data_IF_533049189891
#
_entry.id   IF_533049189891
#
_cell.length_a   1.000
_cell.length_b   1.000
_cell.length_c   1.000
_cell.angle_alpha   90.00
_cell.angle_beta   90.00
_cell.angle_gamma   90.00
#
_symmetry.space_group_name_H-M   'P 1'
#
loop_
_entity.id
_entity.type
_entity.pdbx_description
1 polymer ?
#
# COMPACT_ATOMS: atom_id res chain seq x y z
N UNK A 1 1.76 38.79 -18.32
CA UNK A 1 2.99 38.27 -18.97
C UNK A 1 3.93 37.98 -17.23
N UNK A 2 3.83 36.88 -16.69
CA UNK A 2 4.42 36.08 -15.58
C UNK A 2 5.94 35.80 -16.16
N UNK A 3 7.07 36.33 -15.58
CA UNK A 3 8.73 36.12 -15.90
C UNK A 3 8.14 34.41 -14.90
N UNK A 4 8.86 33.81 -15.66
CA UNK A 4 9.41 32.61 -15.31
C UNK A 4 10.91 32.80 -14.74
N UNK A 5 10.72 32.22 -13.47
CA UNK A 5 11.91 32.40 -12.62
C UNK A 5 13.17 31.35 -12.98
N UNK A 6 14.10 31.73 -13.64
CA UNK A 6 15.33 30.90 -13.97
C UNK A 6 15.34 30.65 -12.92
N UNK A 7 15.35 28.95 -12.58
CA UNK A 7 15.67 28.27 -11.51
C UNK A 7 16.98 27.95 -11.55
N UNK A 8 18.51 28.12 -11.02
CA UNK A 8 19.37 27.49 -10.79
C UNK A 8 19.81 26.33 -10.80
N UNK A 9 20.37 25.59 -11.73
CA UNK A 9 21.19 24.31 -11.64
C UNK A 9 21.68 24.32 -10.10
N UNK A 10 20.98 23.17 -9.45
CA UNK A 10 21.86 23.02 -8.70
C UNK A 10 22.33 21.08 -8.60
N UNK A 11 23.37 21.24 -7.60
CA UNK A 11 24.23 20.25 -7.89
C UNK A 11 23.62 18.38 -6.47
N UNK A 12 23.08 17.94 -7.37
CA UNK A 12 22.61 16.51 -6.53
C UNK A 12 23.31 15.83 -5.54
N UNK A 13 22.76 14.70 -4.92
CA UNK A 13 24.32 13.92 -3.82
C UNK A 13 24.85 13.44 -4.58
N UNK A 14 24.29 12.70 -6.06
CA UNK A 14 25.44 11.98 -6.63
C UNK A 14 26.14 12.63 -8.01
N UNK A 15 27.25 12.70 -7.60
CA UNK A 15 28.18 13.85 -8.51
C UNK A 15 29.52 12.72 -8.66
N UNK A 16 29.83 12.11 -9.96
CA UNK A 16 31.07 11.73 -10.05
C UNK A 16 32.00 12.23 -11.32
N UNK A 17 33.02 12.81 -10.58
CA UNK A 17 34.29 13.52 -11.01
C UNK A 17 34.81 12.67 -12.68
N UNK A 18 34.30 11.26 -12.71
CA UNK A 18 34.47 10.53 -14.03
C UNK A 18 33.37 10.11 -14.64
N UNK A 19 32.58 10.74 -14.09
CA UNK A 19 30.93 10.83 -14.70
C UNK A 19 31.25 11.44 -16.49
N UNK A 20 30.07 10.58 -17.00
CA UNK A 20 30.48 11.12 -18.54
C UNK A 20 29.09 11.45 -19.25
N UNK A 21 27.95 11.80 -18.22
CA UNK A 21 26.81 12.47 -18.27
C UNK A 21 26.22 12.88 -17.26
N UNK A 22 25.33 14.04 -18.02
CA UNK A 22 24.72 14.80 -16.71
C UNK A 22 23.49 14.38 -16.39
N UNK A 23 22.27 14.03 -15.55
CA UNK A 23 21.17 14.33 -15.84
C UNK A 23 20.61 15.17 -14.94
N UNK A 24 19.79 15.81 -15.55
CA UNK A 24 18.91 17.24 -14.92
C UNK A 24 17.37 16.43 -14.63
N UNK A 25 17.20 16.83 -13.35
CA UNK A 25 15.65 16.35 -12.77
C UNK A 25 15.28 17.79 -12.18
N UNK A 26 14.50 18.33 -12.33
CA UNK A 26 13.78 19.42 -11.76
C UNK A 26 14.93 21.05 -11.55
N UNK A 27 16.02 20.83 -12.56
CA UNK A 27 17.06 21.65 -12.31
C UNK A 27 17.96 21.48 -10.72
N UNK A 28 17.75 19.84 -10.23
CA UNK A 28 18.65 18.86 -9.83
C UNK A 28 19.56 18.38 -11.05
N UNK A 29 20.89 18.27 -10.77
CA UNK A 29 21.87 17.75 -11.70
C UNK A 29 23.06 16.82 -10.89
N UNK A 30 22.55 15.45 -11.79
CA UNK A 30 23.44 14.52 -11.08
C UNK A 30 24.37 14.06 -12.34
N UNK A 31 25.21 14.43 -11.93
CA UNK A 31 26.90 13.36 -12.65
C UNK A 31 26.90 11.97 -12.70
N UNK A 32 26.83 11.56 -13.82
CA UNK A 32 27.16 9.72 -13.66
C UNK A 32 27.09 9.46 -14.89
N UNK A 33 27.13 7.88 -14.71
CA UNK A 33 27.99 7.08 -15.88
C UNK A 33 26.71 6.13 -16.89
N UNK A 34 27.02 6.55 -17.93
CA UNK A 34 26.33 6.10 -19.37
C UNK A 34 26.28 4.09 -18.81
N UNK A 35 27.45 3.71 -18.91
CA UNK A 35 27.33 1.97 -19.19
C UNK A 35 26.92 2.07 -17.90
N UNK A 36 26.46 2.27 -16.48
CA UNK A 36 25.77 2.14 -15.33
C UNK A 36 24.40 2.16 -15.36
N UNK A 37 24.26 3.44 -16.17
CA UNK A 37 22.27 3.35 -16.37
C UNK A 37 22.19 2.13 -17.43
N UNK A 38 22.78 2.49 -18.75
CA UNK A 38 22.27 1.29 -19.88
C UNK A 38 22.65 -0.35 -19.10
N UNK A 39 23.40 -0.55 -17.87
CA UNK A 39 23.41 -1.30 -17.38
C UNK A 39 21.88 -1.79 -16.69
N UNK A 40 21.36 -0.46 -16.16
CA UNK A 40 20.20 -1.48 -15.46
C UNK A 40 19.19 -1.35 -15.84
N UNK A 41 19.16 -0.28 -16.99
CA UNK A 41 17.19 0.01 -17.63
C UNK A 41 17.96 0.21 -19.77
N UNK A 42 17.15 -0.36 -19.59
CA UNK A 42 16.55 -1.44 -21.55
C UNK A 42 16.94 0.47 -22.22
N UNK A 43 15.99 1.20 -21.63
CA UNK A 43 15.62 2.38 -22.28
C UNK A 43 16.91 3.56 -22.37
N UNK A 44 18.04 3.52 -21.72
CA UNK A 44 18.67 4.15 -21.40
C UNK A 44 19.93 3.26 -22.40
N UNK A 45 19.93 2.24 -22.69
CA UNK A 45 20.99 1.79 -23.32
C UNK A 45 20.10 2.08 -24.52
N UNK A 46 19.32 1.68 -25.00
CA UNK A 46 18.27 2.23 -26.33
C UNK A 46 19.13 3.79 -27.05
N UNK A 47 18.63 4.35 -25.52
CA UNK A 47 18.69 6.03 -25.83
C UNK A 47 20.21 6.31 -26.41
N UNK A 48 21.35 5.95 -25.67
CA UNK A 48 22.70 5.73 -25.85
C UNK A 48 23.09 5.00 -27.08
N UNK A 49 22.41 4.09 -27.93
CA UNK A 49 22.31 3.59 -28.90
C UNK A 49 22.23 4.65 -30.28
N UNK A 50 20.90 5.42 -30.11
CA UNK A 50 20.39 6.33 -31.15
C UNK A 50 21.84 7.39 -31.60
N UNK A 51 22.38 7.65 -32.59
CA UNK A 51 22.55 8.95 -33.15
C UNK A 51 21.93 9.91 -32.67
N UNK A 52 23.03 10.62 -31.81
CA UNK A 52 22.15 12.71 -31.81
C UNK A 52 22.20 12.94 -33.29
N UNK A 53 21.30 14.11 -33.28
CA UNK A 53 21.77 14.61 -35.02
C UNK A 53 22.41 16.13 -34.88
N UNK A 54 23.59 15.92 -35.53
CA UNK A 54 24.44 16.76 -35.72
C UNK A 54 23.72 18.23 -35.52
N UNK A 55 23.81 18.74 -34.62
CA UNK A 55 23.39 20.42 -35.27
C UNK A 55 22.91 21.42 -33.69
N UNK A 56 22.19 20.02 -32.97
CA UNK A 56 21.90 20.97 -31.32
C UNK A 56 23.46 20.41 -30.78
N UNK A 57 23.58 21.51 -30.63
CA UNK A 57 24.89 21.84 -29.18
C UNK A 57 23.79 21.19 -27.89
N UNK A 58 24.08 19.75 -27.22
CA UNK A 58 23.90 19.85 -26.18
C UNK A 58 23.93 20.57 -25.07
N UNK A 59 23.21 20.63 -23.74
CA UNK A 59 23.75 21.41 -23.20
C UNK A 59 24.60 20.74 -22.40
N UNK A 60 25.65 21.49 -22.63
CA UNK A 60 26.65 20.65 -21.62
C UNK A 60 27.45 21.20 -20.59
N UNK A 61 27.61 20.92 -19.41
CA UNK A 61 28.03 21.16 -17.93
C UNK A 61 29.35 20.08 -17.80
N UNK A 62 30.45 20.64 -17.92
CA UNK A 62 31.41 19.70 -17.17
C UNK A 62 31.68 19.03 -18.66
N UNK A 63 31.36 18.94 -19.60
CA UNK A 63 31.78 18.78 -20.65
C UNK A 63 31.49 17.66 -20.84
N UNK A 64 30.05 17.12 -20.17
CA UNK A 64 29.50 16.57 -20.17
C UNK A 64 27.41 16.38 -21.13
N UNK A 65 27.50 15.73 -21.91
CA UNK A 65 26.03 15.76 -21.82
C UNK A 65 24.68 15.90 -21.27
N UNK A 66 23.88 16.81 -21.13
CA UNK A 66 22.79 16.89 -20.35
C UNK A 66 21.61 16.31 -20.63
N UNK A 67 21.22 15.41 -20.23
CA UNK A 67 19.51 14.74 -20.35
C UNK A 67 19.05 15.39 -19.23
N UNK A 68 17.71 15.82 -20.01
CA UNK A 68 16.29 16.73 -19.00
C UNK A 68 15.46 15.43 -18.96
N UNK A 69 14.92 15.29 -17.72
CA UNK A 69 14.19 13.98 -17.34
C UNK A 69 13.02 14.86 -16.53
N UNK A 70 11.80 14.52 -16.64
CA UNK A 70 10.44 14.80 -16.45
C UNK A 70 10.05 14.82 -14.76
N UNK A 71 11.03 13.64 -14.13
CA UNK A 71 10.69 13.07 -12.99
C UNK A 71 11.53 13.59 -11.72
N UNK A 72 11.03 13.74 -10.33
CA UNK A 72 10.74 14.49 -9.49
C UNK A 72 12.84 14.12 -8.97
N UNK A 73 13.62 15.12 -8.63
CA UNK A 73 14.99 15.43 -7.98
C UNK A 73 15.23 13.84 -7.36
N UNK A 74 14.29 13.99 -6.27
CA UNK A 74 13.85 12.60 -5.14
C UNK A 74 14.01 11.33 -5.60
N UNK A 75 13.20 11.43 -6.70
CA UNK A 75 12.81 10.08 -7.25
C UNK A 75 14.41 9.54 -7.71
N UNK A 76 15.01 10.28 -8.43
CA UNK A 76 16.03 10.00 -9.08
C UNK A 76 17.10 9.93 -8.38
N UNK A 77 16.96 10.94 -6.90
CA UNK A 77 18.22 10.56 -6.25
C UNK A 77 18.12 8.77 -5.31
N UNK A 78 17.24 8.24 -4.94
CA UNK A 78 16.89 7.18 -4.53
C UNK A 78 17.49 5.82 -5.45
N UNK A 79 16.96 6.12 -6.90
CA UNK A 79 16.84 5.52 -8.00
C UNK A 79 18.79 5.33 -8.19
N UNK A 80 19.44 6.37 -8.35
CA UNK A 80 20.79 6.35 -8.54
C UNK A 80 21.81 5.86 -7.88
N UNK A 81 21.03 6.14 -6.30
CA UNK A 81 21.87 5.27 -4.92
C UNK A 81 21.36 3.92 -5.23
N UNK A 82 20.75 3.46 -5.41
CA UNK A 82 20.67 2.14 -5.63
C UNK A 82 21.06 1.06 -6.98
N UNK A 83 21.37 2.21 -7.78
CA UNK A 83 22.50 1.58 -8.62
C UNK A 83 23.62 1.66 -8.45
N UNK A 84 24.57 2.67 -7.64
CA UNK A 84 25.74 2.52 -7.49
C UNK A 84 26.04 1.66 -6.36
N UNK A 85 25.78 1.94 -4.99
CA UNK A 85 26.01 1.73 -3.91
C UNK A 85 25.36 0.06 -3.35
N UNK A 86 23.95 -0.07 -4.88
CA UNK A 86 23.27 -1.53 -4.42
C UNK A 86 22.59 -1.43 -2.89
N UNK A 87 22.34 -2.60 -2.13
CA UNK A 87 21.62 -2.65 -1.01
C UNK A 87 23.22 -2.13 0.25
N UNK A 88 24.46 -2.00 -0.18
CA UNK A 88 25.21 -1.66 0.59
C UNK A 88 25.28 -0.75 1.90
N UNK A 89 24.24 0.42 1.29
CA UNK A 89 23.36 1.17 2.40
C UNK A 89 22.20 1.07 3.20
N UNK A 90 21.65 -0.50 2.87
CA UNK A 90 20.64 -1.14 4.11
C UNK A 90 21.45 -0.82 5.23
N UNK A 91 21.64 -0.51 5.91
CA UNK A 91 21.38 -0.31 7.56
C UNK A 91 20.05 -0.78 7.54
N UNK A 92 19.99 -1.71 8.85
CA UNK A 92 19.20 -2.31 9.21
C UNK A 92 17.58 -1.50 9.28
N UNK A 93 17.70 -0.48 8.77
CA UNK A 93 16.24 0.55 8.89
C UNK A 93 15.63 -0.30 7.30
N UNK A 94 14.39 -0.37 7.82
CA UNK A 94 13.28 -0.51 6.91
C UNK A 94 13.02 0.29 5.73
N UNK A 95 12.63 -0.04 4.39
CA UNK A 95 12.24 0.69 3.22
C UNK A 95 11.48 2.01 3.33
N UNK A 96 11.68 2.98 3.38
CA UNK A 96 10.32 3.93 3.24
C UNK A 96 9.77 4.26 2.10
N UNK A 97 8.84 4.85 1.92
CA UNK A 97 7.96 4.97 1.29
C UNK A 97 8.75 5.97 -0.11
N UNK A 98 8.70 6.98 0.02
CA UNK A 98 9.49 7.44 -1.10
C UNK A 98 10.11 6.51 -1.88
N UNK A 99 11.26 5.76 -1.05
CA UNK A 99 12.18 5.18 -2.14
C UNK A 99 11.40 4.14 -2.78
N UNK A 100 10.46 3.38 -2.05
CA UNK A 100 10.00 2.22 -2.56
C UNK A 100 8.79 3.20 -3.74
N UNK A 101 8.21 4.56 -3.91
CA UNK A 101 7.45 4.75 -4.75
C UNK A 101 8.44 5.16 -6.05
N UNK A 102 9.68 5.52 -5.63
CA UNK A 102 10.83 6.02 -6.51
C UNK A 102 10.88 4.75 -7.34
N UNK A 103 11.18 3.69 -6.93
CA UNK A 103 11.53 2.59 -7.49
C UNK A 103 10.77 1.90 -8.43
N UNK A 104 9.08 1.77 -7.97
CA UNK A 104 8.24 1.79 -9.16
C UNK A 104 7.62 2.69 -10.02
N UNK A 105 7.63 3.88 -9.57
CA UNK A 105 8.08 4.98 -10.70
C UNK A 105 8.61 4.15 -11.93
N UNK A 106 9.94 4.72 -11.52
CA UNK A 106 11.04 5.41 -12.28
C UNK A 106 11.08 3.69 -12.66
N UNK A 107 11.54 2.61 -12.29
CA UNK A 107 11.54 1.39 -12.65
C UNK A 107 10.79 1.08 -13.88
N UNK A 108 9.37 1.33 -13.64
CA UNK A 108 8.43 1.31 -14.66
C UNK A 108 8.35 1.99 -15.74
N UNK A 109 9.20 3.27 -15.91
CA UNK A 109 9.27 4.21 -16.78
C UNK A 109 10.19 4.24 -17.46
N UNK A 110 11.27 3.61 -17.37
CA UNK A 110 12.79 3.62 -17.63
C UNK A 110 12.95 2.40 -17.37
N UNK A 111 12.43 1.10 -17.16
CA UNK A 111 12.51 0.01 -17.89
C UNK A 111 13.57 -0.81 -16.73
N UNK A 112 13.38 -0.79 -15.36
CA UNK A 112 14.51 -1.16 -14.48
C UNK A 112 14.10 -2.16 -13.62
N UNK A 113 13.94 -3.31 -14.14
CA UNK A 113 12.79 -4.24 -13.52
C UNK A 113 13.37 -4.45 -11.90
N UNK A 114 14.70 -4.49 -11.76
CA UNK A 114 15.18 -4.88 -10.47
C UNK A 114 15.21 -4.28 -9.60
N UNK A 115 14.81 -3.00 -9.81
CA UNK A 115 13.82 -1.89 -8.93
C UNK A 115 12.30 -1.68 -8.89
N UNK A 116 12.15 -2.14 -9.63
CA UNK A 116 10.47 -2.21 -10.08
C UNK A 116 9.86 -3.56 -9.05
N UNK A 117 10.44 -4.98 -9.42
CA UNK A 117 10.48 -5.63 -8.62
C UNK A 117 10.73 -6.22 -6.91
N UNK A 118 11.36 -5.16 -7.01
CA UNK A 118 11.97 -4.93 -5.18
C UNK A 118 10.92 -4.00 -4.84
N UNK A 119 10.39 -3.27 -5.11
CA UNK A 119 9.28 -2.30 -4.85
C UNK A 119 7.73 -2.90 -5.05
N UNK A 120 7.58 -4.01 -6.04
CA UNK A 120 6.64 -4.47 -5.35
C UNK A 120 6.62 -5.89 -4.53
N UNK A 121 7.70 -6.42 -4.30
CA UNK A 121 8.05 -7.15 -3.20
C UNK A 121 7.80 -6.51 -1.82
N UNK A 122 8.67 -5.36 -1.79
CA UNK A 122 7.62 -4.85 -0.65
C UNK A 122 6.58 -4.34 -0.17
N UNK A 123 5.99 -4.05 -1.32
CA UNK A 123 4.58 -3.52 -0.99
C UNK A 123 3.57 -4.65 -1.20
N UNK A 124 3.88 -5.52 -1.56
CA UNK A 124 3.22 -6.52 -1.83
C UNK A 124 2.95 -7.63 -0.04
N UNK A 125 3.94 -7.61 0.28
CA UNK A 125 4.36 -8.13 1.63
C UNK A 125 3.14 -7.43 2.75
N UNK A 126 2.95 -5.62 2.50
CA UNK A 126 1.83 -4.83 3.19
C UNK A 126 0.40 -5.36 2.71
N UNK A 127 0.64 -5.41 1.56
CA UNK A 127 -0.52 -4.85 0.81
C UNK A 127 -0.86 -6.58 0.04
N UNK A 128 -1.11 -7.22 0.65
CA UNK A 128 -1.01 -9.10 -0.25
C UNK A 128 -2.25 -8.74 -0.95
N UNK A 129 -2.44 -9.74 -2.02
CA UNK A 129 -3.59 -10.06 -2.61
C UNK A 129 -4.26 -11.35 -2.30
N UNK A 130 -4.06 -12.12 -1.20
CA UNK A 130 -4.18 -13.12 -0.22
C UNK A 130 -4.66 -12.64 1.17
N UNK A 131 -5.79 -13.54 1.76
CA UNK A 131 -6.42 -13.26 3.00
C UNK A 131 -4.93 -14.01 3.55
N UNK A 132 -4.40 -15.32 3.09
CA UNK A 132 -3.07 -16.16 4.04
C UNK A 132 -1.66 -14.89 4.31
N UNK A 133 -1.70 -13.99 3.12
CA UNK A 133 -0.77 -12.76 3.15
C UNK A 133 -1.06 -11.82 4.25
N UNK A 134 -2.05 -11.16 3.97
CA UNK A 134 -2.78 -10.39 5.01
C UNK A 134 -2.42 -11.02 6.40
N UNK A 135 -2.70 -11.84 6.60
CA UNK A 135 -2.86 -12.74 8.38
C UNK A 135 -1.30 -12.76 8.50
N UNK A 136 -0.52 -13.08 7.56
CA UNK A 136 1.23 -12.54 7.70
C UNK A 136 1.30 -11.59 7.55
N UNK A 137 0.72 -10.49 7.81
CA UNK A 137 1.37 -8.84 7.23
C UNK A 137 2.16 -8.18 8.29
N UNK A 138 1.94 -9.04 9.91
CA UNK A 138 2.48 -8.14 11.04
C UNK A 138 3.99 -8.43 10.97
N UNK A 139 4.04 -9.87 10.90
CA UNK A 139 5.76 -10.46 10.48
C UNK A 139 6.26 -10.60 9.27
N UNK A 140 5.58 -9.87 8.35
CA UNK A 140 6.17 -10.18 7.00
C UNK A 140 5.99 -8.72 6.15
N UNK A 141 5.64 -7.77 6.64
CA UNK A 141 5.94 -6.41 6.30
C UNK A 141 7.27 -6.27 6.19
N UNK A 142 8.00 -5.90 5.09
CA UNK A 142 9.13 -5.06 4.62
C UNK A 142 9.80 -3.81 4.69
N UNK A 143 8.21 -3.27 5.88
CA UNK A 143 7.93 -1.85 5.72
C UNK A 143 8.02 -1.01 6.56
N UNK A 144 8.29 -0.07 7.07
CA UNK A 144 8.09 0.99 7.97
C UNK A 144 6.92 1.48 8.01
N UNK A 145 5.91 1.40 9.01
CA UNK A 145 4.71 2.34 10.01
C UNK A 145 5.56 3.15 10.77
N UNK A 146 5.93 3.81 10.28
CA UNK A 146 6.46 5.19 10.36
C UNK A 146 5.74 6.08 11.06
N UNK A 147 4.58 5.86 11.14
CA UNK A 147 3.18 6.75 10.90
C UNK A 147 3.21 8.11 9.56
N UNK A 148 4.33 8.17 8.84
CA UNK A 148 4.69 9.25 7.71
C UNK A 148 3.84 9.12 6.44
N UNK A 149 3.60 8.19 6.02
CA UNK A 149 2.96 7.97 4.78
C UNK A 149 1.54 7.16 5.81
N UNK A 150 1.11 7.87 4.56
CA UNK A 150 -0.97 7.37 4.56
C UNK A 150 -1.32 6.37 3.59
N UNK A 151 -2.03 5.73 3.73
CA UNK A 151 -2.74 4.80 3.17
C UNK A 151 -3.09 5.27 1.62
N UNK A 152 -3.57 6.55 1.40
CA UNK A 152 -3.72 7.30 0.16
C UNK A 152 -2.55 7.57 -0.17
N UNK A 153 -1.25 7.55 -0.30
CA UNK A 153 -0.13 8.18 -1.02
C UNK A 153 -0.29 6.20 -1.62
N UNK A 154 -0.21 5.12 -1.14
CA UNK A 154 -0.42 4.04 -1.78
C UNK A 154 -1.10 3.67 -2.82
N UNK A 155 -2.59 4.38 -2.38
CA UNK A 155 -3.65 4.26 -3.54
C UNK A 155 -3.35 5.04 -4.55
N UNK A 156 -2.78 6.14 -4.62
CA UNK A 156 -2.16 6.98 -5.34
C UNK A 156 -1.06 6.39 -6.38
N UNK A 157 -0.12 5.39 -6.22
CA UNK A 157 0.77 5.17 -6.28
C UNK A 157 0.60 4.14 -7.32
N UNK A 158 -0.74 2.75 -6.65
CA UNK A 158 -1.39 1.95 -7.54
C UNK A 158 -1.76 2.40 -8.50
N UNK A 159 -2.30 3.52 -8.24
CA UNK A 159 -3.37 4.08 -9.90
C UNK A 159 -2.53 4.52 -10.82
N UNK A 160 -1.21 5.34 -10.34
CA UNK A 160 -0.33 6.03 -11.09
C UNK A 160 0.22 5.04 -12.04
N UNK A 161 0.81 4.15 -11.67
CA UNK A 161 1.76 2.68 -12.07
C UNK A 161 1.27 1.26 -12.81
N UNK A 162 -0.49 1.95 -12.23
CA UNK A 162 -1.43 0.59 -12.87
C UNK A 162 -1.21 -0.40 -11.94
N UNK A 163 -0.48 -0.45 -11.34
CA UNK A 163 -0.53 -2.06 -9.96
C UNK A 163 -1.69 -1.87 -8.95
N UNK A 164 -2.79 -2.32 -9.85
CA UNK A 164 -4.02 -2.05 -9.30
C UNK A 164 -4.57 -3.22 -8.34
N UNK A 165 -3.83 -4.50 -8.46
CA UNK A 165 -4.24 -5.71 -7.13
C UNK A 165 -3.63 -4.86 -5.86
N UNK A 166 -3.02 -3.96 -5.55
CA UNK A 166 -2.86 -3.30 -4.31
C UNK A 166 -4.07 -2.29 -3.50
N UNK A 167 -5.05 -2.04 -4.94
CA UNK A 167 -5.99 -1.23 -4.17
C UNK A 167 -6.92 -1.89 -3.30
N UNK A 168 -7.34 -3.05 -3.25
CA UNK A 168 -8.33 -3.22 -2.61
C UNK A 168 -7.93 -3.15 -0.84
N UNK A 169 -6.62 -3.55 -0.66
CA UNK A 169 -5.69 -3.86 0.27
C UNK A 169 -5.15 -1.98 1.07
N UNK A 170 -5.17 -1.56 0.22
CA UNK A 170 -4.94 -0.54 0.33
C UNK A 170 -6.15 0.51 1.21
N UNK A 171 -7.27 0.29 0.48
CA UNK A 171 -8.72 0.97 0.93
C UNK A 171 -9.11 0.58 2.13
N UNK A 172 -8.73 -0.86 2.04
CA UNK A 172 -8.96 -1.49 3.49
C UNK A 172 -8.34 -1.05 4.70
N UNK A 173 -6.88 -1.24 4.63
CA UNK A 173 -5.90 -0.64 5.65
C UNK A 173 -6.49 0.86 5.88
N UNK A 174 -6.68 2.02 5.31
CA UNK A 174 -7.40 2.91 5.38
C UNK A 174 -8.61 3.42 6.19
N UNK A 175 -9.84 2.43 5.94
CA UNK A 175 -10.59 2.42 6.60
C UNK A 175 -10.89 1.57 7.97
N UNK A 176 -9.70 0.74 8.36
CA UNK A 176 -9.19 -0.56 9.35
C UNK A 176 -8.72 0.86 10.48
N UNK A 177 -7.69 1.59 9.94
CA UNK A 177 -6.56 2.14 10.76
C UNK A 177 -7.43 3.82 11.68
N UNK A 178 -8.22 3.45 10.91
CA UNK A 178 -9.00 5.17 10.97
C UNK A 178 -10.61 5.33 11.61
N UNK A 179 -10.82 5.73 13.12
CA UNK A 179 -12.28 6.28 12.98
C UNK A 179 -12.87 6.77 12.02
N UNK A 180 -14.19 7.62 12.02
CA UNK A 180 -15.10 7.96 11.04
C UNK A 180 -14.64 9.28 10.35
N UNK A 181 -14.50 9.89 11.91
CA UNK A 181 -13.63 11.18 12.16
C UNK A 181 -11.92 11.63 11.73
N UNK A 182 -11.11 10.22 12.19
CA UNK A 182 -9.80 10.26 11.22
C UNK A 182 -9.69 10.13 10.31
N UNK A 183 -10.86 9.16 9.41
CA UNK A 183 -11.12 9.10 8.02
C UNK A 183 -11.35 10.41 7.23
N UNK A 184 -11.93 11.36 7.73
CA UNK A 184 -12.24 12.74 7.11
C UNK A 184 -10.88 13.99 7.15
N UNK A 185 -9.98 13.58 8.44
CA UNK A 185 -8.90 14.17 8.26
C UNK A 185 -7.86 13.60 7.52
N UNK A 186 -8.01 12.03 7.33
CA UNK A 186 -7.06 11.72 5.77
C UNK A 186 -7.38 12.28 4.54
N UNK A 187 -8.77 12.14 4.22
CA UNK A 187 -9.42 12.92 3.38
C UNK A 187 -9.37 14.45 2.90
N UNK A 188 -9.36 15.18 3.77
CA UNK A 188 -9.13 16.44 3.67
C UNK A 188 -7.25 16.88 3.43
N UNK A 189 -6.79 15.92 3.73
CA UNK A 189 -4.90 16.10 3.40
C UNK A 189 -5.05 15.52 2.37
N UNK A 190 -5.70 14.23 2.29
CA UNK A 190 -5.07 13.42 0.34
C UNK A 190 -5.50 14.65 -0.48
N UNK A 191 -6.87 15.04 -0.17
CA UNK A 191 -7.62 16.52 -1.12
C UNK A 191 -6.36 17.82 -1.44
N UNK A 192 -5.79 17.99 -0.05
CA UNK A 192 -5.69 19.56 -0.30
C UNK A 192 -3.87 18.72 -1.05
N UNK A 193 -3.36 17.82 -0.71
CA UNK A 193 -2.06 17.09 -1.44
C UNK A 193 -2.40 16.86 -3.08
N UNK A 194 -3.92 16.70 -3.43
CA UNK A 194 -3.98 16.03 -4.53
C UNK A 194 -3.58 14.82 -4.95
N UNK A 195 -3.63 13.83 -3.61
CA UNK A 195 -3.69 12.70 -4.15
C UNK A 195 -4.97 11.24 -4.54
N UNK A 196 -5.85 11.88 -4.12
CA UNK A 196 -6.65 11.48 -4.67
C UNK A 196 -7.71 11.49 -5.30
N UNK A 197 -8.46 11.05 -6.23
CA UNK A 197 -9.39 11.26 -7.46
C UNK A 197 -11.01 11.52 -6.94
N UNK A 198 -11.58 12.12 -7.32
CA UNK A 198 -13.16 12.03 -6.58
C UNK A 198 -13.79 10.57 -6.92
N UNK A 199 -13.38 9.74 -7.51
CA UNK A 199 -13.49 8.26 -8.00
C UNK A 199 -13.45 7.64 -6.72
N UNK A 200 -11.54 8.03 -6.09
CA UNK A 200 -11.44 7.52 -4.93
C UNK A 200 -11.92 7.39 -3.89
N UNK A 201 -12.33 9.01 -3.61
CA UNK A 201 -13.45 9.41 -2.54
C UNK A 201 -14.55 8.52 -2.22
N UNK A 202 -15.23 8.68 -3.51
CA UNK A 202 -16.67 8.01 -3.67
C UNK A 202 -16.02 6.21 -2.83
N UNK A 203 -15.12 5.64 -4.04
CA UNK A 203 -15.17 4.12 -3.68
C UNK A 203 -14.91 4.05 -2.23
N UNK A 204 -14.35 5.03 -1.25
CA UNK A 204 -13.75 4.51 -0.29
C UNK A 204 -15.26 5.33 0.89
N UNK A 205 -15.66 6.02 0.76
CA UNK A 205 -16.63 6.41 1.34
C UNK A 205 -18.18 5.29 1.18
N UNK A 206 -18.26 4.66 0.37
CA UNK A 206 -19.10 3.46 -0.48
C UNK A 206 -18.45 1.93 0.14
N UNK A 207 -17.23 2.33 0.10
CA UNK A 207 -16.61 0.68 0.78
C UNK A 207 -16.41 0.49 2.06
N UNK A 208 -16.27 1.79 2.81
CA UNK A 208 -16.12 1.79 4.35
C UNK A 208 -17.69 1.15 4.79
N UNK A 209 -18.91 1.90 3.96
CA UNK A 209 -19.74 1.32 4.70
C UNK A 209 -20.27 -0.07 4.20
N UNK A 210 -19.84 -0.37 3.70
CA UNK A 210 -19.96 -1.84 2.89
C UNK A 210 -19.49 -2.67 4.13
N UNK A 211 -17.89 -2.37 4.21
CA UNK A 211 -17.36 -3.62 5.23
C UNK A 211 -17.86 -2.99 6.37
N UNK A 212 -18.81 -2.61 6.79
CA UNK A 212 -19.75 -2.03 8.40
C UNK A 212 -20.71 -3.22 7.89
N UNK A 213 -21.03 -3.79 6.63
CA UNK A 213 -22.40 -4.71 6.82
C UNK A 213 -21.65 -6.01 6.74
N UNK A 214 -20.42 -6.28 5.96
CA UNK A 214 -19.52 -7.08 5.70
C UNK A 214 -19.55 -7.92 7.41
N UNK A 215 -18.73 -7.08 8.25
CA UNK A 215 -18.96 -7.04 9.74
C UNK A 215 -20.24 -8.10 10.32
N UNK A 216 -21.29 -7.30 10.12
CA UNK A 216 -22.13 -8.14 10.38
C UNK A 216 -23.09 -8.87 9.65
N UNK A 217 -22.74 -8.99 9.07
CA UNK A 217 -23.68 -10.39 7.60
C UNK A 217 -22.78 -11.44 7.38
N UNK A 218 -21.62 -11.34 7.28
CA UNK A 218 -20.70 -12.47 6.95
C UNK A 218 -19.50 -12.83 8.13
N UNK A 219 -18.63 -11.94 8.54
CA UNK A 219 -17.58 -12.25 9.53
C UNK A 219 -18.00 -12.37 10.95
N UNK A 220 -18.85 -11.55 11.14
CA UNK A 220 -19.70 -11.86 13.05
C UNK A 220 -20.96 -12.39 12.86
N UNK A 221 -21.40 -13.29 11.98
CA UNK A 221 -22.50 -13.61 11.42
C UNK A 221 -23.04 -14.81 12.61
N UNK A 222 -21.68 -15.78 13.05
CA UNK A 222 -22.22 -16.13 14.03
C UNK A 222 -22.50 -15.43 15.56
N UNK A 223 -22.69 -14.38 15.56
CA UNK A 223 -23.19 -13.95 17.06
C UNK A 223 -24.61 -13.16 16.71
N UNK A 224 -25.01 -12.94 15.23
CA UNK A 224 -26.39 -13.05 14.98
C UNK A 224 -27.17 -13.90 15.06
N UNK A 225 -26.46 -15.20 14.12
CA UNK A 225 -27.19 -16.51 14.00
C UNK A 225 -27.54 -17.40 15.51
N UNK A 226 -28.41 -17.60 15.83
CA UNK A 226 -28.70 -18.53 17.07
C UNK A 226 -29.15 -19.80 16.45
N UNK A 227 -29.14 -21.37 16.87
CA UNK A 227 -27.49 -21.63 17.71
C UNK A 227 -26.16 -21.69 16.77
N UNK A 228 -25.20 -21.12 17.63
CA UNK A 228 -24.00 -21.10 17.09
C UNK A 228 -23.38 -22.62 17.25
N UNK A 229 -24.10 -23.19 17.99
CA UNK A 229 -23.46 -24.77 18.27
C UNK A 229 -24.94 -25.68 17.43
N UNK A 230 -24.49 -26.68 17.08
CA UNK A 230 -25.72 -27.70 16.46
C UNK A 230 -26.46 -28.04 17.94
N UNK A 231 -27.80 -29.18 17.45
CA UNK A 231 -28.53 -29.68 18.15
C UNK A 231 -27.95 -30.26 19.71
N UNK A 232 -27.01 -29.82 19.98
CA UNK A 232 -25.91 -30.19 21.92
C UNK A 232 -26.00 -28.95 22.53
N UNK A 233 -26.35 -27.67 22.03
CA UNK A 233 -26.60 -26.30 23.12
C UNK A 233 -27.78 -26.40 23.22
N UNK A 234 -28.28 -25.93 24.37
CA UNK A 234 -29.75 -25.14 24.36
C UNK A 234 -29.88 -23.73 24.18
N UNK A 235 -28.42 -23.14 23.56
CA UNK A 235 -28.82 -22.06 22.61
C UNK A 235 -28.35 -20.81 23.40
N UNK A 236 -28.65 -20.44 24.85
CA UNK A 236 -29.76 -18.83 24.78
C UNK A 236 -28.73 -17.95 25.63
N UNK A 237 -28.22 -19.15 26.44
CA UNK A 237 -26.53 -18.65 27.51
C UNK A 237 -25.55 -18.57 26.26
N UNK A 238 -25.48 -19.32 25.18
CA UNK A 238 -24.22 -19.04 24.48
C UNK A 238 -24.18 -18.17 23.46
N UNK A 239 -25.54 -17.82 22.83
CA UNK A 239 -25.94 -16.55 21.98
C UNK A 239 -25.70 -15.67 22.41
N UNK A 240 -26.21 -15.12 24.00
CA UNK A 240 -26.07 -13.58 24.35
C UNK A 240 -24.93 -13.15 24.39
N UNK A 241 -23.78 -14.26 25.08
CA UNK A 241 -22.91 -14.28 25.52
C UNK A 241 -21.95 -13.83 24.35
N UNK A 242 -22.49 -14.73 22.66
CA UNK A 242 -21.62 -14.18 21.38
C UNK A 242 -21.93 -12.98 20.66
N UNK A 243 -23.08 -12.34 21.25
CA UNK A 243 -23.89 -10.97 20.91
C UNK A 243 -22.84 -10.29 21.64
N UNK A 244 -22.66 -10.41 23.18
CA UNK A 244 -21.79 -9.32 23.62
C UNK A 244 -20.18 -9.64 23.13
N UNK A 245 -20.08 -10.36 22.88
CA UNK A 245 -18.32 -10.48 22.70
C UNK A 245 -18.64 -9.59 20.97
N UNK A 246 -19.35 -9.48 19.96
CA UNK A 246 -19.34 -8.85 18.83
C UNK A 246 -19.54 -7.41 18.92
N UNK A 247 -20.41 -7.37 19.86
CA UNK A 247 -20.75 -5.67 20.28
C UNK A 247 -19.41 -4.73 20.95
N UNK A 248 -19.03 -5.59 21.55
CA UNK A 248 -17.68 -5.32 22.56
C UNK A 248 -16.30 -5.10 21.10
N UNK A 249 -16.22 -6.10 20.74
CA UNK A 249 -15.21 -5.98 19.14
C UNK A 249 -15.67 -4.77 18.38
N UNK A 250 -16.92 -4.38 17.74
CA UNK A 250 -17.32 -3.76 17.06
C UNK A 250 -17.44 -2.29 17.44
N UNK A 251 -18.06 -2.37 18.52
CA UNK A 251 -18.52 -0.81 18.66
C UNK A 251 -17.44 -0.04 20.01
N UNK A 252 -16.59 -0.94 21.10
CA UNK A 252 -16.23 -0.58 22.27
C UNK A 252 -15.03 -0.59 21.89
N UNK A 253 -14.50 -1.44 21.36
CA UNK A 253 -12.42 -1.63 21.65
C UNK A 253 -11.99 -0.89 20.26
N UNK A 254 -13.18 -0.46 19.29
CA UNK A 254 -12.48 -0.37 17.89
C UNK A 254 -12.90 0.94 17.98
N UNK A 255 -13.63 1.11 18.26
CA UNK A 255 -14.00 2.86 17.76
C UNK A 255 -14.96 2.90 16.92
N UNK A 256 -15.49 2.03 16.17
CA UNK A 256 -16.19 1.80 14.51
C UNK A 256 -15.27 1.53 13.65
N UNK A 257 -14.07 1.47 14.18
CA UNK A 257 -12.61 0.34 12.46
C UNK A 257 -13.59 -0.55 12.22
N UNK A 258 -12.94 -0.77 11.45
CA UNK A 258 -13.67 -2.24 10.22
C UNK A 258 -12.88 -3.34 10.79
N UNK A 259 -13.33 -4.20 11.50
CA UNK A 259 -12.86 -5.54 11.95
C UNK A 259 -13.21 -6.34 10.83
N UNK A 260 -13.85 -6.33 9.46
CA UNK A 260 -14.09 -6.96 8.65
C UNK A 260 -13.53 -8.16 8.29
N UNK A 261 -11.78 -8.46 8.11
CA UNK A 261 -10.62 -9.64 7.96
C UNK A 261 -10.39 -9.89 9.02
N UNK A 262 -10.60 -9.35 10.23
CA UNK A 262 -10.00 -9.70 11.94
C UNK A 262 -9.02 -10.95 12.08
N UNK A 263 -8.39 -11.65 12.00
CA UNK A 263 -8.16 -13.09 12.65
C UNK A 263 -8.95 -13.20 13.71
N UNK A 264 -9.39 -14.29 13.78
CA UNK A 264 -10.43 -15.06 15.01
C UNK A 264 -9.31 -14.59 17.04
N UNK A 265 -8.20 -15.23 16.37
CA UNK A 265 -6.60 -14.77 17.43
C UNK A 265 -6.58 -13.76 18.02
N UNK A 266 -7.33 -12.72 16.86
CA UNK A 266 -7.03 -11.21 17.01
C UNK A 266 -7.81 -10.53 18.13
N UNK A 267 -9.51 -11.24 17.87
CA UNK A 267 -10.71 -10.75 19.13
C UNK A 267 -9.87 -10.80 19.65
N UNK A 268 -10.64 -9.10 20.60
CA UNK A 268 -10.20 -9.28 21.73
C UNK A 268 -11.30 -9.51 22.78
N UNK A 269 -11.13 -10.49 23.63
CA UNK A 269 -12.30 -11.04 24.40
C UNK A 269 -12.06 -10.64 25.79
N UNK A 270 -13.15 -9.54 26.36
CA UNK A 270 -12.92 -9.29 27.77
C UNK A 270 -13.73 -10.43 28.95
N UNK A 271 -13.14 -10.49 29.85
CA UNK A 271 -13.63 -11.37 30.85
C UNK A 271 -14.74 -10.39 31.30
N UNK A 272 -15.58 -11.18 31.73
CA UNK A 272 -16.93 -10.98 32.49
C UNK A 272 -16.43 -10.68 34.13
N UNK A 273 -17.31 -9.98 34.73
CA UNK A 273 -16.97 -10.04 36.17
C UNK A 273 -16.68 -11.30 36.85
N UNK A 274 -16.15 -11.81 37.38
CA UNK A 274 -15.55 -13.59 37.72
C UNK A 274 -14.60 -14.36 37.20
N UNK A 275 -13.94 -13.82 35.87
CA UNK A 275 -12.98 -14.18 35.44
C UNK A 275 -12.79 -15.52 34.59
N UNK A 276 -14.07 -15.89 34.50
CA UNK A 276 -13.94 -16.74 33.11
C UNK A 276 -13.93 -16.45 31.63
N UNK A 277 -13.02 -16.69 31.42
CA UNK A 277 -12.73 -16.56 29.74
C UNK A 277 -13.75 -17.26 28.56
N UNK A 278 -14.55 -18.11 29.21
CA UNK A 278 -15.96 -18.86 28.41
C UNK A 278 -16.88 -18.20 27.97
N UNK A 279 -16.89 -17.58 27.06
CA UNK A 279 -17.84 -16.48 26.25
C UNK A 279 -18.97 -17.58 26.03
N UNK A 280 -18.44 -18.70 25.53
CA UNK A 280 -19.52 -20.18 24.88
C UNK A 280 -18.75 -21.24 25.14
N UNK A 281 -20.21 -22.38 25.38
CA UNK A 281 -19.57 -23.41 25.45
C UNK A 281 -18.01 -23.69 24.34
N UNK A 282 -17.63 -24.73 24.79
CA UNK A 282 -16.44 -25.11 23.53
C UNK A 282 -16.99 -26.01 22.27
N UNK A 283 -18.66 -26.12 22.06
CA UNK A 283 -19.02 -26.88 21.12
C UNK A 283 -19.17 -25.37 20.22
N UNK A 284 -20.09 -24.68 21.17
CA UNK A 284 -19.92 -22.74 20.11
C UNK A 284 -19.05 -22.15 19.92
N UNK A 285 -17.91 -22.18 20.62
CA UNK A 285 -16.92 -21.72 19.88
C UNK A 285 -16.42 -22.51 18.61
N UNK A 286 -15.90 -23.61 18.55
CA UNK A 286 -15.66 -24.16 17.50
C UNK A 286 -16.16 -23.78 16.24
N UNK A 287 -17.49 -23.93 16.50
CA UNK A 287 -18.82 -23.45 15.27
C UNK A 287 -18.61 -22.08 14.83
N UNK A 288 -18.59 -21.34 15.83
CA UNK A 288 -18.48 -19.96 15.74
C UNK A 288 -16.78 -19.42 14.91
N UNK A 289 -16.12 -19.95 15.49
CA UNK A 289 -14.69 -19.71 14.60
C UNK A 289 -14.54 -20.66 13.47
N UNK A 290 -15.46 -20.96 13.00
CA UNK A 290 -15.56 -22.15 11.64
C UNK A 290 -16.13 -21.19 10.40
N UNK A 291 -17.25 -20.76 11.20
CA UNK A 291 -18.31 -19.94 10.79
C UNK A 291 -17.21 -18.35 10.37
N UNK A 292 -16.83 -18.01 12.10
CA UNK A 292 -15.88 -16.56 11.40
C UNK A 292 -14.93 -16.60 10.72
N UNK A 293 -13.84 -17.69 10.28
CA UNK A 293 -12.97 -18.36 9.00
C UNK A 293 -13.60 -17.99 7.88
N UNK A 294 -14.86 -18.60 7.71
CA UNK A 294 -15.64 -18.72 6.40
C UNK A 294 -16.61 -17.69 5.97
N UNK A 295 -16.51 -16.44 6.87
CA UNK A 295 -16.86 -15.24 6.74
C UNK A 295 -15.73 -14.09 6.07
N UNK A 296 -14.41 -14.71 6.80
CA UNK A 296 -13.59 -13.89 6.60
C UNK A 296 -13.13 -14.35 5.16
N UNK A 297 -13.47 -15.16 4.46
CA UNK A 297 -12.78 -16.08 3.16
C UNK A 297 -13.83 -14.84 2.35
N UNK A 298 -15.15 -14.87 2.73
CA UNK A 298 -16.13 -14.51 1.76
C UNK A 298 -16.17 -12.96 1.97
N UNK A 299 -15.99 -12.39 2.64
CA UNK A 299 -15.64 -10.96 2.82
C UNK A 299 -14.03 -10.71 1.92
N UNK A 300 -13.41 -11.20 1.66
CA UNK A 300 -12.16 -11.20 1.41
C UNK A 300 -12.26 -11.17 -0.13
N UNK A 301 -13.01 -12.00 -0.80
CA UNK A 301 -13.62 -12.35 -2.10
C UNK A 301 -14.21 -10.65 -2.28
N UNK A 302 -15.35 -10.90 -1.98
CA UNK A 302 -16.25 -9.23 -1.71
C UNK A 302 -15.59 -8.23 -1.39
N UNK A 303 -14.24 -8.27 -1.29
CA UNK A 303 -13.15 -6.68 -0.92
C UNK A 303 -13.12 -6.22 -1.98
N UNK A 304 -12.78 -6.50 -3.31
CA UNK A 304 -12.92 -5.77 -4.66
C UNK A 304 -13.70 -4.95 -5.03
N UNK A 305 -14.88 -5.59 -4.91
CA UNK A 305 -16.18 -5.14 -5.27
C UNK A 305 -16.89 -4.10 -4.44
N UNK A 306 -16.37 -3.95 -3.21
CA UNK A 306 -16.89 -3.23 -2.07
C UNK A 306 -16.31 -2.03 -2.24
N UNK A 307 -15.32 -2.03 -2.47
CA UNK A 307 -14.54 -0.63 -3.10
C UNK A 307 -14.83 0.13 -5.01
N UNK A 308 -15.73 -0.82 -5.59
CA UNK A 308 -16.26 -0.76 -6.75
C UNK A 308 -14.92 -0.63 -8.11
N UNK A 309 -14.19 -1.90 -7.69
CA UNK A 309 -13.12 -2.28 -8.38
C UNK A 309 -13.35 -3.95 -9.14
N UNK A 310 -12.63 -4.01 -10.14
CA UNK A 310 -13.12 -5.42 -10.76
C UNK A 310 -12.47 -6.59 -9.31
N UNK A 311 -12.87 -7.72 -10.09
CA UNK A 311 -12.52 -8.90 -9.08
C UNK A 311 -10.90 -9.39 -8.92
N UNK A 312 -10.88 -9.79 -8.07
CA UNK A 312 -9.51 -10.40 -7.38
C UNK A 312 -8.76 -10.72 -9.18
N UNK A 313 -9.29 -12.01 -9.46
CA UNK A 313 -8.75 -12.57 -11.07
C UNK A 313 -8.16 -11.73 -12.21
N UNK A 314 -9.05 -10.07 -12.14
CA UNK A 314 -9.14 -9.29 -13.07
C UNK A 314 -7.50 -8.26 -12.88
N UNK A 315 -7.86 -7.83 -11.31
CA UNK A 315 -6.79 -6.81 -10.64
C UNK A 315 -5.34 -7.66 -10.77
N UNK A 316 -5.66 -8.77 -10.94
CA UNK A 316 -3.91 -9.56 -10.60
C UNK A 316 -3.34 -9.62 -12.35
N UNK A 317 -4.35 -9.88 -13.52
CA UNK A 317 -3.56 -9.73 -14.77
C UNK A 317 -3.46 -8.57 -15.22
N UNK A 318 -3.86 -7.33 -14.67
CA UNK A 318 -3.30 -6.40 -15.11
C UNK A 318 -2.41 -5.46 -14.15
N UNK A 319 -2.04 -6.22 -13.30
CA UNK A 319 -0.14 -5.37 -12.45
C UNK A 319 1.08 -6.77 -12.23
#
# INVERSE_FOLDING_TARGET
>A
MMQSELVTPSKGSIWFFDGNIVIDASSTLFRVHRGVLARNSDVFRDLFLVPQPAGDSPNEIDGCAVVTMHDSAEDWAYVLNAMYDGRRNASQALPKFGMVAAFLRLGKKYDIPQLRDEALLILRSAFSSTLQGFDGRAKNSFFEYDGKYRYFQIISLARETGILDLLPMAFYALCENHSPTGLMDQLSTAVGEGHLSPADHLAMAVGCNRLAAFVVEDTYRWASESPVGGSLCTGEQCATKAKRAFFQNTFTYNDGSYTALLPWEDIVWVPAEGGDYDGMCECCMEAAKKMHEQGRIQVWQKLPGAFGLAEWHELLQTS
#
